data_IF_845684811937
#
_entry.id   IF_845684811937
#
_cell.length_a   1.000
_cell.length_b   1.000
_cell.length_c   1.000
_cell.angle_alpha   90.00
_cell.angle_beta   90.00
_cell.angle_gamma   90.00
#
_symmetry.space_group_name_H-M   'P 1'
#
loop_
_entity.id
_entity.type
_entity.pdbx_description
1 polymer ?
#
# COMPACT_ATOMS: atom_id res chain seq x y z
N UNK A 1 2.78 -19.76 2.07
CA UNK A 1 2.36 -19.92 3.75
C UNK A 1 1.86 -18.52 3.44
N UNK A 2 0.82 -18.50 4.71
CA UNK A 2 0.12 -17.10 5.31
C UNK A 2 1.23 -16.71 6.79
N UNK A 3 1.49 -14.81 6.31
CA UNK A 3 2.26 -14.35 7.10
C UNK A 3 1.16 -14.28 8.36
N UNK A 4 2.15 -13.86 9.33
CA UNK A 4 1.73 -13.73 10.90
C UNK A 4 0.37 -12.83 10.55
N UNK A 5 -0.79 -12.46 11.53
CA UNK A 5 -1.67 -11.64 11.26
C UNK A 5 -1.29 -10.29 11.99
N UNK A 6 -0.76 -10.06 13.25
CA UNK A 6 0.17 -8.99 14.03
C UNK A 6 0.96 -8.56 12.49
N UNK A 7 2.16 -9.14 12.13
CA UNK A 7 3.08 -8.72 11.47
C UNK A 7 2.04 -8.16 10.73
N UNK A 8 1.23 -8.26 9.86
CA UNK A 8 0.41 -7.57 8.40
C UNK A 8 0.34 -6.17 8.83
N UNK A 9 -0.65 -6.56 10.41
CA UNK A 9 -1.58 -5.33 10.65
C UNK A 9 -0.50 -3.86 10.94
N UNK A 10 0.79 -4.34 11.94
CA UNK A 10 1.68 -3.23 12.05
C UNK A 10 2.40 -2.74 10.74
N UNK A 11 2.91 -3.71 9.75
CA UNK A 11 3.28 -2.74 8.49
C UNK A 11 2.06 -2.46 7.59
N UNK A 12 0.87 -2.52 7.78
CA UNK A 12 0.11 -2.31 6.89
C UNK A 12 -0.14 -0.99 7.53
N UNK A 13 0.25 0.04 8.57
CA UNK A 13 -0.13 0.93 9.40
C UNK A 13 1.12 1.92 8.36
N UNK A 14 1.91 1.28 7.73
CA UNK A 14 2.45 2.50 7.08
C UNK A 14 2.91 2.00 5.63
N UNK A 15 2.54 2.66 4.67
CA UNK A 15 1.44 2.71 3.64
C UNK A 15 2.43 1.80 2.48
N UNK A 16 2.39 0.74 1.90
CA UNK A 16 2.97 0.07 1.43
C UNK A 16 3.88 -1.17 2.08
N UNK A 17 4.44 -0.63 3.23
CA UNK A 17 4.83 -1.88 3.98
C UNK A 17 3.95 -3.30 3.89
N UNK A 18 2.79 -2.88 4.86
CA UNK A 18 2.10 -4.42 4.23
C UNK A 18 2.06 -5.59 3.17
N UNK A 19 2.15 -5.09 2.27
CA UNK A 19 2.08 -5.28 0.49
C UNK A 19 3.15 -6.02 0.90
N UNK A 20 4.67 -5.36 1.07
CA UNK A 20 5.47 -5.74 0.75
C UNK A 20 6.24 -6.84 2.11
N UNK A 21 5.10 -7.42 3.05
CA UNK A 21 5.65 -7.85 4.08
C UNK A 21 5.01 -9.39 3.57
N UNK A 22 3.72 -9.63 2.87
CA UNK A 22 3.15 -10.32 1.98
C UNK A 22 3.83 -10.66 0.66
N UNK A 23 4.78 -9.88 0.37
CA UNK A 23 5.41 -10.74 -1.23
C UNK A 23 5.37 -9.73 -2.55
N UNK A 24 4.47 -8.77 -1.88
CA UNK A 24 3.89 -7.83 -3.10
C UNK A 24 5.05 -6.51 -3.12
N UNK A 25 6.11 -6.88 -3.61
CA UNK A 25 7.05 -5.60 -3.59
C UNK A 25 6.53 -4.51 -4.85
N UNK A 26 6.54 -4.78 -5.83
CA UNK A 26 6.12 -3.55 -6.90
C UNK A 26 4.84 -2.68 -6.42
N UNK A 27 3.97 -3.66 -5.87
CA UNK A 27 2.93 -2.95 -5.48
C UNK A 27 2.95 -1.99 -4.34
N UNK A 28 3.51 -2.88 -3.09
CA UNK A 28 4.10 -2.05 -2.31
C UNK A 28 4.81 -0.50 -2.17
N UNK A 29 5.88 -0.45 -3.02
CA UNK A 29 6.44 0.21 -3.92
C UNK A 29 5.76 1.12 -4.52
N UNK A 30 4.89 0.76 -5.41
CA UNK A 30 4.08 1.89 -5.71
C UNK A 30 3.31 2.67 -4.46
N UNK A 31 2.77 2.19 -3.74
CA UNK A 31 2.09 3.16 -2.65
C UNK A 31 3.05 3.90 -1.92
N UNK A 32 4.10 3.58 -1.94
CA UNK A 32 5.35 4.10 -0.86
C UNK A 32 5.43 5.38 -1.86
N UNK A 33 5.85 5.21 -3.48
CA UNK A 33 5.86 6.09 -4.01
C UNK A 33 4.98 7.11 -4.30
N UNK A 34 4.00 6.60 -4.42
CA UNK A 34 2.62 7.83 -4.37
C UNK A 34 2.63 8.74 -3.30
N UNK A 35 2.03 8.09 -2.16
CA UNK A 35 2.28 8.60 -0.39
C UNK A 35 3.64 9.75 -1.00
N UNK A 36 5.10 9.29 -1.01
CA UNK A 36 5.70 10.51 -0.90
C UNK A 36 5.86 11.33 -2.08
N UNK A 37 5.31 11.30 -3.53
CA UNK A 37 4.79 12.12 -4.28
C UNK A 37 4.40 13.33 -4.02
N UNK A 38 3.24 12.92 -3.49
CA UNK A 38 1.89 13.80 -3.00
C UNK A 38 2.45 14.38 -2.38
N UNK A 39 3.54 14.45 -1.56
CA UNK A 39 4.56 15.17 -0.08
C UNK A 39 5.02 16.03 -1.03
N UNK A 40 5.98 15.61 -1.42
CA UNK A 40 6.95 15.97 -2.55
C UNK A 40 6.65 17.44 -3.50
N UNK A 41 5.48 16.78 -4.22
CA UNK A 41 4.79 17.84 -4.89
C UNK A 41 3.90 18.91 -4.04
N UNK A 42 3.20 18.65 -3.34
CA UNK A 42 2.66 19.74 -2.40
C UNK A 42 3.41 20.49 -1.51
N UNK A 43 4.80 19.74 -0.75
CA UNK A 43 5.59 20.95 -0.69
C UNK A 43 6.72 21.83 -1.42
N UNK A 44 6.68 21.24 -2.87
CA UNK A 44 7.27 21.58 -3.78
C UNK A 44 6.44 23.26 -4.44
N UNK A 45 5.35 22.62 -4.44
CA UNK A 45 4.31 24.15 -5.00
C UNK A 45 3.40 24.74 -3.92
N UNK A 46 3.83 24.62 -2.74
CA UNK A 46 3.04 25.18 -1.40
C UNK A 46 1.93 24.66 -1.70
N UNK A 47 1.40 23.49 -1.91
CA UNK A 47 0.11 23.21 -2.19
C UNK A 47 -0.44 22.20 -0.69
N UNK A 48 -1.03 23.06 0.68
CA UNK A 48 -0.70 21.93 1.27
C UNK A 48 -2.60 21.15 1.24
N UNK A 49 -3.17 21.53 0.73
CA UNK A 49 -4.93 20.87 0.42
C UNK A 49 -4.29 19.42 -0.13
N UNK A 50 -3.15 19.55 -0.76
CA UNK A 50 -2.84 18.16 -1.45
C UNK A 50 -2.53 17.07 -0.50
N UNK A 51 -2.58 17.77 0.86
CA UNK A 51 -2.02 16.41 1.85
C UNK A 51 -3.45 15.75 2.79
N UNK A 52 -4.51 16.80 1.97
CA UNK A 52 -5.74 16.03 2.26
C UNK A 52 -6.17 14.63 1.57
N UNK A 53 -5.58 14.57 0.22
CA UNK A 53 -5.31 13.28 -0.59
C UNK A 53 -4.76 11.49 0.50
N UNK A 54 -3.26 12.20 1.44
CA UNK A 54 -2.68 11.05 1.92
C UNK A 54 -3.62 9.98 2.98
N UNK A 55 -4.71 10.57 3.73
CA UNK A 55 -5.31 9.60 3.97
C UNK A 55 -6.15 8.60 3.65
N UNK A 56 -6.49 9.00 2.00
CA UNK A 56 -7.21 7.85 1.47
C UNK A 56 -6.49 7.23 0.24
N UNK A 57 -5.08 7.76 0.42
CA UNK A 57 -4.18 6.82 -0.24
C UNK A 57 -3.52 5.83 0.77
N UNK A 58 -3.29 6.48 1.98
CA UNK A 58 -2.85 5.48 3.37
C UNK A 58 -4.21 4.29 3.41
N UNK A 59 -5.68 4.41 4.05
CA UNK A 59 -6.44 3.87 3.94
C UNK A 59 -6.68 2.46 2.73
N UNK A 60 -6.73 3.02 1.58
CA UNK A 60 -6.52 2.30 0.60
C UNK A 60 -5.43 1.17 0.99
N UNK A 61 -4.45 1.66 0.92
CA UNK A 61 -3.07 0.52 0.77
C UNK A 61 -3.60 -0.19 1.81
N UNK A 62 -3.82 0.42 3.32
CA UNK A 62 -4.39 -0.65 4.49
C UNK A 62 -5.21 -1.68 4.08
N UNK A 63 -6.10 -1.48 3.35
CA UNK A 63 -7.70 -1.98 3.12
C UNK A 63 -6.98 -2.98 1.68
N UNK A 64 -6.34 -2.71 0.68
CA UNK A 64 -5.64 -3.59 0.14
C UNK A 64 -5.00 -4.34 0.35
N UNK A 65 -3.61 -4.09 1.48
CA UNK A 65 -3.37 -5.45 1.98
C UNK A 65 -3.98 -5.77 2.91
N UNK A 66 -5.15 -5.74 3.56
CA UNK A 66 -5.75 -6.71 4.52
C UNK A 66 -6.77 -7.60 3.35
N UNK A 67 -7.36 -7.23 2.15
CA UNK A 67 -7.78 -7.46 1.41
C UNK A 67 -7.07 -8.64 0.78
N UNK A 68 -6.06 -8.33 0.43
CA UNK A 68 -5.04 -9.11 -0.15
C UNK A 68 -4.77 -10.40 1.35
N UNK A 69 -5.01 -10.03 2.30
CA UNK A 69 -4.66 -11.10 3.20
C UNK A 69 -5.78 -11.85 4.10
N UNK A 70 -7.23 -11.40 3.26
CA UNK A 70 -8.26 -12.50 3.43
C UNK A 70 -8.43 -12.90 2.12
N UNK A 71 -7.55 -13.26 1.17
CA UNK A 71 -8.47 -13.52 -0.53
C UNK A 71 -8.09 -15.07 0.04
N UNK A 72 -8.70 -16.26 -0.39
CA UNK A 72 -7.92 -17.23 -0.95
C UNK A 72 -6.83 -17.83 -1.22
N UNK A 73 -6.39 -19.20 -0.98
CA UNK A 73 -5.09 -18.89 -1.37
C UNK A 73 -4.82 -19.36 -2.63
N UNK A 74 -5.98 -20.30 -3.35
CA UNK A 74 -5.69 -20.49 -4.79
C UNK A 74 -5.73 -18.83 -5.77
N UNK A 75 -6.75 -17.94 -5.54
CA UNK A 75 -6.93 -16.82 -6.03
C UNK A 75 -5.37 -15.79 -5.91
N UNK A 76 -4.79 -15.98 -4.69
CA UNK A 76 -3.64 -15.50 -4.37
C UNK A 76 -2.07 -15.35 -4.99
N UNK A 77 -2.30 -17.22 -5.46
CA UNK A 77 -1.38 -17.46 -6.27
C UNK A 77 -1.39 -17.18 -7.71
N UNK A 78 -2.41 -16.28 -8.35
CA UNK A 78 -2.90 -15.70 -9.14
C UNK A 78 -2.62 -14.47 -9.40
N UNK A 79 -2.14 -13.86 -8.38
CA UNK A 79 -2.11 -12.56 -8.23
C UNK A 79 -0.31 -11.97 -8.59
N UNK A 80 -0.26 -11.57 -9.22
CA UNK A 80 0.95 -11.36 -9.88
C UNK A 80 1.58 -9.99 -8.88
N UNK A 81 2.97 -10.05 -8.86
CA UNK A 81 3.56 -8.45 -8.40
C UNK A 81 3.65 -7.41 -9.18
N UNK A 82 2.86 -6.62 -9.25
CA UNK A 82 2.65 -5.70 -10.19
C UNK A 82 2.73 -4.03 -9.95
N UNK A 83 3.09 -3.19 -10.69
CA UNK A 83 3.14 -2.10 -9.93
C UNK A 83 1.58 -1.36 -10.35
N UNK A 84 1.21 -0.63 -8.92
CA UNK A 84 -0.72 0.12 -9.48
C UNK A 84 -0.60 0.74 -10.66
N UNK A 85 -1.58 0.03 -11.24
CA UNK A 85 -1.97 0.35 -13.03
C UNK A 85 -3.05 1.29 -12.77
N UNK A 86 -2.60 3.02 -12.88
CA UNK A 86 -3.31 4.39 -12.30
C UNK A 86 -4.56 4.25 -13.79
#
# INVERSE_FOLDING_TARGET
MRKNSFFTFLFSCIPGAGHMYQGLMKRGLSFMLLFSLIIAISAFLNLSILLVVLPVVWFYAFFDSFNYRNMPDEQRKDVKDEFLNF
#
